data_IF_605972389007
#
_entry.id   IF_605972389007
#
_cell.length_a   1.000
_cell.length_b   1.000
_cell.length_c   1.000
_cell.angle_alpha   90.00
_cell.angle_beta   90.00
_cell.angle_gamma   90.00
#
_symmetry.space_group_name_H-M   'P 1'
#
loop_
_entity.id
_entity.type
_entity.pdbx_description
1 polymer ?
#
# COMPACT_ATOMS: atom_id res chain seq x y z
N UNK A 1 -48.18 64.06 -34.59
CA UNK A 1 -47.35 63.64 -33.63
C UNK A 1 -46.88 61.84 -34.32
N UNK A 2 -46.07 61.68 -34.37
CA UNK A 2 -45.26 59.89 -35.12
C UNK A 2 -44.18 59.76 -34.13
N UNK A 3 -44.89 59.03 -33.92
CA UNK A 3 -44.08 58.45 -32.45
C UNK A 3 -43.04 56.55 -33.24
N UNK A 4 -41.70 57.00 -33.44
CA UNK A 4 -41.18 55.55 -34.22
C UNK A 4 -40.90 55.03 -32.97
N UNK A 5 -41.14 53.79 -33.26
CA UNK A 5 -40.70 52.65 -32.01
C UNK A 5 -39.34 52.07 -32.98
N UNK A 6 -37.97 51.75 -32.03
CA UNK A 6 -36.81 51.21 -32.90
C UNK A 6 -36.74 49.65 -32.90
N UNK A 7 -36.57 49.38 -33.51
CA UNK A 7 -36.66 47.75 -33.77
C UNK A 7 -35.27 46.93 -33.42
N UNK A 8 -35.13 46.57 -31.82
CA UNK A 8 -34.37 45.70 -31.18
C UNK A 8 -33.63 44.93 -31.89
N UNK A 9 -32.55 44.39 -32.69
CA UNK A 9 -31.97 43.44 -33.39
C UNK A 9 -31.33 42.60 -32.30
N UNK A 10 -31.77 41.56 -31.46
CA UNK A 10 -31.07 40.77 -31.21
C UNK A 10 -29.87 39.56 -31.71
N UNK A 11 -28.99 39.70 -31.28
CA UNK A 11 -27.48 39.09 -32.13
C UNK A 11 -28.10 37.91 -31.40
N UNK A 12 -28.17 36.49 -31.63
CA UNK A 12 -28.20 35.19 -31.10
C UNK A 12 -26.41 34.49 -30.82
N UNK A 13 -26.15 34.41 -30.09
CA UNK A 13 -24.66 34.26 -29.90
C UNK A 13 -24.96 32.59 -30.25
N UNK A 14 -24.58 32.05 -31.00
CA UNK A 14 -24.02 30.37 -31.33
C UNK A 14 -23.14 30.01 -30.66
N UNK A 15 -23.17 30.04 -29.20
CA UNK A 15 -21.87 29.25 -28.33
C UNK A 15 -21.83 27.80 -29.34
N UNK A 16 -20.75 27.39 -30.21
CA UNK A 16 -19.75 26.37 -30.91
C UNK A 16 -19.06 25.80 -29.25
N UNK A 17 -19.86 25.54 -28.66
CA UNK A 17 -18.85 24.33 -28.15
C UNK A 17 -18.46 22.76 -28.93
N UNK A 18 -16.89 23.61 -29.13
CA UNK A 18 -15.92 22.71 -29.67
C UNK A 18 -16.00 21.21 -28.79
N UNK A 19 -16.54 20.16 -29.46
CA UNK A 19 -15.82 18.78 -28.80
C UNK A 19 -14.73 18.77 -28.84
N UNK A 20 -13.88 18.99 -28.43
CA UNK A 20 -12.43 18.49 -28.11
C UNK A 20 -12.93 16.72 -28.60
N UNK A 21 -12.84 16.56 -29.90
CA UNK A 21 -12.12 14.65 -29.86
C UNK A 21 -10.96 14.82 -29.61
N UNK A 22 -11.01 13.63 -28.21
CA UNK A 22 -9.67 13.31 -27.51
C UNK A 22 -8.90 12.67 -28.39
N UNK A 23 -7.57 13.45 -28.25
CA UNK A 23 -6.46 13.23 -29.54
C UNK A 23 -6.29 11.83 -29.24
N UNK A 24 -6.03 11.36 -30.18
CA UNK A 24 -5.54 9.60 -30.10
C UNK A 24 -3.91 9.88 -29.60
N UNK A 25 -4.27 9.86 -28.19
CA UNK A 25 -2.72 9.17 -27.26
C UNK A 25 -2.41 7.94 -26.85
N UNK A 26 -1.33 7.61 -27.89
CA UNK A 26 -0.68 6.04 -28.49
C UNK A 26 -0.10 5.92 -26.82
N UNK A 27 0.17 7.01 -26.15
CA UNK A 27 0.90 6.93 -24.76
C UNK A 27 -0.04 6.42 -23.46
N UNK A 28 -1.37 6.79 -23.60
CA UNK A 28 -1.75 6.46 -22.58
C UNK A 28 -2.71 5.39 -23.36
N UNK A 29 -3.03 4.99 -24.22
CA UNK A 29 -3.47 3.40 -25.11
C UNK A 29 -2.27 2.36 -24.86
N UNK A 30 -0.81 2.67 -24.49
CA UNK A 30 -0.11 1.95 -24.47
C UNK A 30 -0.65 1.82 -22.54
N UNK A 31 -0.49 2.86 -21.65
CA UNK A 31 -0.51 3.16 -20.56
C UNK A 31 -1.78 2.34 -19.67
N UNK A 32 -2.49 2.32 -20.71
CA UNK A 32 -4.04 1.07 -20.28
C UNK A 32 -4.17 -0.09 -20.69
N UNK A 33 -3.22 -0.62 -21.54
CA UNK A 33 -2.78 -2.06 -21.56
C UNK A 33 -1.69 -2.62 -20.47
N UNK A 34 -0.53 -1.80 -19.64
CA UNK A 34 0.12 -2.15 -18.84
C UNK A 34 -0.64 -1.93 -17.40
N UNK A 35 -1.42 -1.11 -17.06
CA UNK A 35 -1.63 -0.71 -15.88
C UNK A 35 -3.43 -0.13 -15.57
N UNK A 36 -3.87 -0.68 -14.23
CA UNK A 36 -5.27 -0.01 -14.25
C UNK A 36 -5.52 0.89 -13.17
N UNK A 37 -6.29 1.76 -13.03
CA UNK A 37 -5.98 2.91 -11.92
C UNK A 37 -6.65 2.56 -10.83
N UNK A 38 -6.57 2.91 -9.29
CA UNK A 38 -7.14 2.19 -7.98
C UNK A 38 -8.62 2.54 -8.13
N UNK A 39 -9.36 1.25 -7.77
CA UNK A 39 -10.83 1.41 -8.02
C UNK A 39 -11.27 3.39 -6.46
N UNK A 40 -12.39 3.14 -6.85
CA UNK A 40 -13.03 4.53 -5.55
C UNK A 40 -13.28 3.77 -4.78
N UNK A 41 -13.88 2.61 -5.08
CA UNK A 41 -14.63 1.49 -3.56
C UNK A 41 -13.36 0.18 -3.39
N UNK A 42 -13.19 0.24 -1.53
CA UNK A 42 -12.47 -0.99 -1.66
C UNK A 42 -12.69 -2.26 -2.80
N UNK A 43 -11.67 -2.79 -3.18
CA UNK A 43 -12.37 -4.66 -3.69
C UNK A 43 -12.96 -5.46 -2.81
N UNK A 44 -13.27 -6.05 -3.03
CA UNK A 44 -14.09 -7.19 -2.59
C UNK A 44 -12.79 -8.29 -2.14
N UNK A 45 -12.98 -8.80 -0.84
CA UNK A 45 -12.12 -9.47 0.02
C UNK A 45 -12.24 -11.03 -0.25
N UNK A 46 -11.18 -12.15 -0.90
CA UNK A 46 -11.60 -13.07 -1.16
C UNK A 46 -11.73 -13.92 0.38
N UNK A 47 -13.26 -14.87 0.34
CA UNK A 47 -13.47 -15.28 1.57
C UNK A 47 -13.96 -14.72 2.55
N UNK A 48 -14.04 -13.33 2.32
CA UNK A 48 -14.95 -12.31 3.33
C UNK A 48 -15.48 -11.75 2.75
N UNK A 49 -17.12 -11.70 3.57
CA UNK A 49 -17.85 -10.47 3.19
C UNK A 49 -18.05 -9.49 4.43
N UNK A 50 -17.41 -8.14 4.07
CA UNK A 50 -16.94 -7.24 5.12
C UNK A 50 -18.11 -6.32 5.78
N UNK A 51 -18.56 -6.46 6.60
CA UNK A 51 -19.46 -5.32 7.09
C UNK A 51 -18.99 -4.07 7.32
N UNK A 52 -19.71 -3.51 7.81
CA UNK A 52 -19.50 -1.93 8.33
C UNK A 52 -19.25 -2.14 9.76
N UNK A 53 -19.40 -3.01 10.34
CA UNK A 53 -19.34 -3.35 11.85
C UNK A 53 -17.74 -4.46 12.45
N UNK A 54 -17.44 -5.01 10.80
CA UNK A 54 -16.23 -5.91 11.15
C UNK A 54 -14.81 -4.94 10.68
N UNK A 55 -15.71 -3.66 9.87
CA UNK A 55 -14.20 -3.04 9.40
C UNK A 55 -14.03 -1.96 10.27
N UNK A 56 -15.01 -1.64 11.63
CA UNK A 56 -14.87 -0.49 12.81
C UNK A 56 -13.93 -1.45 13.52
N UNK A 57 -14.56 -3.15 13.78
CA UNK A 57 -13.91 -3.59 15.05
C UNK A 57 -12.54 -3.77 14.29
N UNK A 58 -11.98 -3.90 12.96
CA UNK A 58 -10.96 -4.13 12.75
C UNK A 58 -10.17 -2.61 12.82
N UNK A 59 -10.60 -1.66 12.81
CA UNK A 59 -10.31 -0.73 12.87
C UNK A 59 -9.60 -0.58 14.19
N UNK A 60 -10.56 -0.57 15.43
CA UNK A 60 -9.85 -0.67 16.53
C UNK A 60 -8.92 -1.93 16.98
N UNK A 61 -8.40 -2.70 16.60
CA UNK A 61 -7.71 -4.18 16.64
C UNK A 61 -6.45 -3.36 16.12
N UNK A 62 -6.69 -2.92 15.06
CA UNK A 62 -5.04 -2.37 14.14
C UNK A 62 -4.84 -1.14 14.91
N UNK A 63 -5.15 -0.55 15.48
CA UNK A 63 -4.88 0.62 16.44
C UNK A 63 -4.43 0.35 18.13
N UNK A 64 -5.09 -0.66 18.22
CA UNK A 64 -4.77 -1.14 20.19
C UNK A 64 -3.35 -1.92 20.15
N UNK A 65 -2.84 -1.31 21.10
CA UNK A 65 -1.14 -1.95 21.45
C UNK A 65 -1.14 -3.37 22.63
N UNK A 66 -2.47 -2.76 22.50
CA UNK A 66 -2.32 -4.27 23.92
C UNK A 66 -3.06 -5.32 23.06
N UNK A 67 -2.61 -5.81 21.92
CA UNK A 67 -2.52 -6.79 20.92
C UNK A 67 -1.00 -7.18 21.15
N UNK A 68 -0.22 -6.24 21.36
CA UNK A 68 1.35 -6.48 21.63
C UNK A 68 1.60 -7.34 23.35
N UNK A 69 2.38 -7.69 23.65
CA UNK A 69 2.62 -8.45 24.60
C UNK A 69 3.37 -7.32 25.64
N UNK A 70 4.25 -6.10 25.12
CA UNK A 70 4.33 -4.99 26.03
C UNK A 70 3.12 -3.92 26.07
N UNK A 71 2.24 -4.35 25.77
CA UNK A 71 1.44 -3.10 25.49
C UNK A 71 1.07 -1.46 25.23
N UNK A 72 2.22 -1.99 24.04
CA UNK A 72 2.72 -0.47 23.32
C UNK A 72 3.33 -0.70 22.06
N UNK A 73 2.76 -1.38 21.40
CA UNK A 73 3.31 -1.77 19.97
C UNK A 73 1.62 -2.01 18.99
N UNK A 74 1.02 -1.36 18.15
CA UNK A 74 -0.17 -1.92 17.45
C UNK A 74 0.67 -2.56 16.14
N UNK A 75 -0.37 -2.60 15.28
CA UNK A 75 -0.12 -2.67 13.62
C UNK A 75 0.13 -0.67 13.11
N UNK A 76 -0.73 0.02 13.62
CA UNK A 76 -0.17 1.28 13.34
C UNK A 76 1.42 1.80 14.04
N UNK A 77 1.66 1.08 14.92
CA UNK A 77 3.41 1.43 15.12
C UNK A 77 4.27 1.56 13.75
N UNK A 78 4.14 0.51 13.13
CA UNK A 78 4.78 0.65 12.02
C UNK A 78 4.55 0.68 10.47
N UNK A 79 3.35 0.41 10.94
CA UNK A 79 2.36 1.01 9.46
C UNK A 79 1.58 1.86 9.68
N UNK A 80 2.21 3.32 10.11
CA UNK A 80 1.12 4.52 10.14
C UNK A 80 1.03 4.74 9.06
N UNK A 81 -0.60 4.98 9.05
CA UNK A 81 -1.30 5.43 8.27
C UNK A 81 -0.90 6.62 7.48
N UNK A 82 -0.68 8.33 8.42
CA UNK A 82 -0.42 9.62 8.26
C UNK A 82 0.98 9.51 7.91
N UNK A 83 1.82 8.41 7.57
CA UNK A 83 2.97 8.73 7.27
C UNK A 83 3.26 7.49 5.96
N UNK A 84 2.06 7.11 4.89
CA UNK A 84 2.44 6.96 4.17
C UNK A 84 1.86 4.87 4.05
N UNK A 85 1.64 4.57 5.13
CA UNK A 85 1.49 3.18 5.85
C UNK A 85 2.46 2.50 5.96
N UNK A 86 3.61 3.56 6.15
CA UNK A 86 5.14 2.94 6.88
C UNK A 86 5.80 3.50 8.28
N UNK A 87 6.78 3.72 9.05
CA UNK A 87 7.07 4.18 9.66
C UNK A 87 8.56 4.75 9.63
N UNK A 88 8.97 4.96 8.26
CA UNK A 88 10.19 5.71 7.95
C UNK A 88 11.25 5.31 8.55
N UNK A 89 11.76 3.92 8.96
CA UNK A 89 12.82 3.72 9.63
C UNK A 89 13.23 2.92 8.42
N UNK A 90 14.70 2.86 8.38
CA UNK A 90 15.34 1.36 7.97
C UNK A 90 14.82 -0.02 7.81
N UNK A 91 14.57 -0.40 9.22
CA UNK A 91 13.73 -1.44 9.99
C UNK A 91 12.99 -0.97 11.12
N UNK A 92 11.91 -1.58 11.21
CA UNK A 92 10.88 -1.47 12.15
C UNK A 92 12.07 -1.36 13.55
N UNK A 93 11.10 -0.90 14.81
CA UNK A 93 11.29 -1.61 15.81
C UNK A 93 10.14 -2.09 16.70
N UNK A 94 10.49 -3.14 17.38
CA UNK A 94 9.13 -3.91 18.02
C UNK A 94 9.47 -3.84 19.45
N UNK A 95 9.30 -5.51 19.83
CA UNK A 95 9.03 -6.03 21.10
C UNK A 95 10.18 -5.37 21.84
N UNK A 96 10.33 -5.36 23.39
CA UNK A 96 12.20 -5.13 24.20
C UNK A 96 13.17 -4.32 22.84
N UNK A 97 12.49 -3.15 21.93
CA UNK A 97 13.44 -2.57 21.03
C UNK A 97 14.51 -3.23 20.10
N UNK A 98 13.75 -4.58 20.39
CA UNK A 98 14.20 -5.49 18.79
C UNK A 98 14.20 -5.02 17.76
N UNK A 99 15.03 -5.02 16.49
CA UNK A 99 15.00 -4.49 15.08
C UNK A 99 14.81 -5.62 14.22
N UNK A 100 13.53 -4.98 13.25
CA UNK A 100 13.23 -6.04 12.54
C UNK A 100 14.69 -6.54 11.24
N UNK A 101 14.08 -7.45 11.01
CA UNK A 101 14.91 -7.99 9.62
C UNK A 101 14.99 -6.94 7.95
N UNK A 102 13.45 -6.15 8.00
CA UNK A 102 13.24 -5.62 6.45
C UNK A 102 12.73 -4.67 6.80
N UNK A 103 13.02 -3.61 6.29
CA UNK A 103 11.89 -2.62 5.75
C UNK A 103 10.37 -2.10 5.87
N UNK A 104 9.59 -1.93 6.73
CA UNK A 104 7.95 -2.15 6.44
C UNK A 104 7.43 -1.66 5.38
N UNK A 105 6.83 -2.84 4.89
CA UNK A 105 6.39 -2.32 3.18
C UNK A 105 4.72 -1.41 3.71
N UNK A 106 4.42 -0.34 2.83
CA UNK A 106 3.20 0.16 3.11
C UNK A 106 2.13 -0.65 3.13
N UNK A 107 1.20 -0.56 3.76
CA UNK A 107 -0.36 -0.81 4.07
C UNK A 107 -1.45 -0.35 3.06
N UNK A 108 -0.57 0.94 2.56
CA UNK A 108 -1.79 1.38 1.35
C UNK A 108 -1.84 0.53 0.53
N UNK A 109 -3.07 0.41 -0.58
CA UNK A 109 -3.12 -0.76 -1.53
C UNK A 109 -2.91 -1.81 -1.15
N UNK A 110 -2.42 -2.41 -0.05
CA UNK A 110 -1.89 -4.03 0.00
C UNK A 110 -2.91 -5.41 -0.36
N UNK A 111 -3.90 -4.75 -0.48
CA UNK A 111 -5.16 -5.46 -0.75
C UNK A 111 -5.05 -6.25 -2.07
N UNK A 112 -4.66 -5.15 -3.61
CA UNK A 112 -4.04 -5.64 -4.26
C UNK A 112 -2.92 -6.52 -4.61
N UNK A 113 -1.88 -6.99 -3.64
CA UNK A 113 -0.68 -7.86 -3.71
C UNK A 113 -1.27 -8.82 -4.10
N UNK A 114 -0.31 -9.73 -4.58
CA UNK A 114 -0.31 -11.33 -5.22
C UNK A 114 -0.54 -11.82 -3.71
N UNK A 115 0.69 -11.10 -2.71
CA UNK A 115 0.65 -12.04 -1.67
C UNK A 115 1.04 -10.90 -0.71
N UNK A 116 1.38 -10.65 0.64
CA UNK A 116 1.97 -10.54 1.89
C UNK A 116 3.42 -10.13 2.03
N UNK A 117 4.01 -9.56 2.78
CA UNK A 117 5.48 -9.40 2.65
C UNK A 117 6.81 -9.74 1.65
N UNK A 118 8.03 -8.96 1.87
CA UNK A 118 8.90 -9.18 0.89
C UNK A 118 9.01 -10.35 0.46
N UNK A 119 8.86 -11.53 0.53
CA UNK A 119 9.17 -12.59 0.58
C UNK A 119 7.73 -13.68 0.29
N UNK A 120 6.76 -13.20 -0.03
CA UNK A 120 5.33 -13.64 0.07
C UNK A 120 5.00 -14.75 0.59
N UNK A 121 5.44 -14.52 2.49
CA UNK A 121 5.24 -16.37 3.07
C UNK A 121 3.70 -15.80 3.38
N UNK A 122 2.86 -14.69 3.35
CA UNK A 122 1.74 -14.94 3.59
C UNK A 122 1.18 -14.32 2.16
N UNK A 123 -0.24 -15.51 2.40
CA UNK A 123 -1.14 -15.66 1.20
C UNK A 123 -1.90 -14.16 0.98
N UNK A 124 -2.55 -13.51 1.43
CA UNK A 124 -3.57 -12.81 1.92
C UNK A 124 -3.20 -11.33 2.87
N UNK A 125 -4.14 -10.81 3.51
CA UNK A 125 -3.99 -9.78 4.56
C UNK A 125 -4.65 -10.55 5.67
N UNK A 126 -5.27 -11.32 5.70
CA UNK A 126 -5.60 -12.57 6.95
C UNK A 126 -4.01 -12.67 7.49
N UNK A 127 -3.82 -13.83 6.22
CA UNK A 127 -3.01 -14.53 6.89
C UNK A 127 -1.41 -13.58 7.05
N UNK A 128 -1.54 -12.67 6.55
CA UNK A 128 -0.31 -11.56 7.12
C UNK A 128 -0.51 -10.68 8.75
N UNK A 129 -1.90 -11.05 8.90
CA UNK A 129 -2.58 -10.10 10.24
C UNK A 129 -1.81 -10.82 11.41
N UNK A 130 -2.05 -12.11 11.46
CA UNK A 130 -1.58 -13.00 12.93
C UNK A 130 0.11 -13.11 12.75
N UNK A 131 0.51 -12.80 11.57
CA UNK A 131 2.15 -13.43 12.06
C UNK A 131 2.58 -12.36 12.95
N UNK A 132 2.67 -11.09 12.72
CA UNK A 132 3.06 -9.56 13.70
C UNK A 132 2.98 -10.33 14.74
N UNK A 133 1.70 -10.07 15.26
CA UNK A 133 1.17 -10.41 16.91
C UNK A 133 1.91 -11.57 17.45
N UNK A 134 2.63 -12.61 17.06
CA UNK A 134 3.19 -13.67 17.88
C UNK A 134 4.50 -13.90 17.45
N UNK A 135 5.22 -12.92 16.44
CA UNK A 135 6.09 -12.49 16.05
C UNK A 135 7.08 -11.98 17.04
N UNK A 136 8.20 -12.67 18.06
CA UNK A 136 9.08 -12.16 19.64
C UNK A 136 9.51 -11.13 18.80
N UNK A 137 10.54 -10.28 18.33
CA UNK A 137 10.63 -9.09 17.31
C UNK A 137 9.88 -8.17 17.18
N UNK A 138 8.38 -8.19 16.80
CA UNK A 138 7.74 -7.36 16.46
C UNK A 138 6.50 -7.59 17.75
N UNK A 139 5.05 -7.59 17.73
CA UNK A 139 4.27 -7.55 18.82
C UNK A 139 4.58 -8.96 20.36
N UNK A 140 5.02 -9.45 19.90
CA UNK A 140 5.71 -11.07 20.50
C UNK A 140 4.64 -11.27 21.13
N UNK A 141 3.02 -11.20 21.52
CA UNK A 141 2.22 -12.09 22.49
C UNK A 141 1.26 -13.10 21.27
N UNK A 142 1.50 -14.19 22.48
CA UNK A 142 0.96 -15.28 21.62
C UNK A 142 -0.50 -15.40 21.21
N UNK A 143 -0.95 -16.05 20.11
CA UNK A 143 -2.56 -15.65 19.89
C UNK A 143 -3.26 -16.06 21.01
N UNK A 144 -3.40 -17.13 22.31
CA UNK A 144 -3.85 -17.58 23.12
C UNK A 144 -4.12 -15.91 24.12
N UNK A 145 -3.11 -15.76 24.41
CA UNK A 145 -3.10 -14.11 25.39
C UNK A 145 -3.43 -13.67 24.42
N UNK A 146 -3.40 -13.29 23.41
CA UNK A 146 -4.23 -11.76 22.50
C UNK A 146 -5.59 -12.22 22.83
N UNK A 147 -6.23 -13.12 22.90
CA UNK A 147 -7.84 -13.49 22.68
C UNK A 147 -7.95 -13.48 24.56
N UNK A 148 -7.01 -14.32 25.07
CA UNK A 148 -7.47 -13.90 26.94
C UNK A 148 -7.45 -12.42 27.03
N UNK A 149 -6.56 -11.39 26.55
CA UNK A 149 -6.49 -9.74 26.66
C UNK A 149 -8.09 -9.02 26.30
N UNK A 150 -8.50 -9.69 24.49
CA UNK A 150 -9.29 -9.01 23.96
C UNK A 150 -10.45 -9.19 25.02
N UNK A 151 -10.66 -10.86 25.54
CA UNK A 151 -11.83 -11.17 26.31
C UNK A 151 -11.93 -10.65 27.92
N UNK A 152 -10.70 -9.85 28.27
CA UNK A 152 -10.23 -9.16 29.65
C UNK A 152 -11.32 -7.87 29.75
N UNK A 153 -11.46 -7.47 28.26
CA UNK A 153 -12.11 -5.74 28.02
C UNK A 153 -13.41 -5.72 27.73
N UNK A 154 -14.58 -6.03 28.40
CA UNK A 154 -15.82 -6.15 28.36
C UNK A 154 -16.76 -5.31 27.04
N UNK A 155 -15.32 -4.21 26.82
CA UNK A 155 -16.22 -3.03 26.01
C UNK A 155 -15.60 -3.63 24.28
N UNK A 156 -14.91 -4.74 24.17
CA UNK A 156 -14.48 -5.83 22.81
C UNK A 156 -15.72 -6.53 22.88
N UNK A 157 -16.51 -6.78 23.65
CA UNK A 157 -17.89 -7.91 23.66
C UNK A 157 -18.67 -7.76 22.60
N UNK A 158 -19.60 -6.73 22.96
CA UNK A 158 -20.43 -6.14 21.98
C UNK A 158 -20.31 -5.54 20.49
N UNK A 159 -18.53 -4.99 20.27
CA UNK A 159 -18.36 -4.90 19.30
C UNK A 159 -17.85 -6.55 18.04
N UNK A 160 -17.73 -7.59 18.89
CA UNK A 160 -17.40 -8.70 18.24
C UNK A 160 -18.68 -9.30 18.07
N UNK A 161 -19.54 -9.27 18.45
CA UNK A 161 -20.90 -9.50 18.84
C UNK A 161 -21.82 -9.06 17.83
N UNK A 162 -21.52 -7.81 16.47
CA UNK A 162 -21.67 -6.36 16.06
C UNK A 162 -21.64 -7.39 14.31
N UNK A 163 -19.68 -7.57 14.72
CA UNK A 163 -18.98 -8.52 13.74
C UNK A 163 -19.33 -9.15 13.52
N UNK A 164 -19.92 -10.40 14.27
CA UNK A 164 -19.98 -12.06 13.89
C UNK A 164 -21.22 -12.25 14.90
N UNK A 165 -22.78 -11.94 14.26
CA UNK A 165 -23.53 -12.10 14.78
C UNK A 165 -24.07 -13.68 14.59
N UNK A 166 -23.41 -14.52 13.97
CA UNK A 166 -23.96 -15.31 13.81
C UNK A 166 -22.79 -16.65 14.68
N UNK A 167 -22.05 -16.12 15.50
CA UNK A 167 -20.98 -16.78 16.42
C UNK A 167 -21.14 -16.77 17.76
N UNK A 168 -21.05 -17.67 18.42
CA UNK A 168 -21.57 -17.73 19.85
C UNK A 168 -20.32 -17.31 20.35
N UNK A 169 -18.78 -17.68 20.38
CA UNK A 169 -18.08 -16.79 21.25
C UNK A 169 -16.87 -16.59 20.16
N UNK A 170 -17.63 -14.87 19.28
CA UNK A 170 -16.86 -14.49 18.22
C UNK A 170 -15.42 -13.94 19.06
N UNK A 171 -14.88 -13.58 19.56
CA UNK A 171 -13.73 -13.15 20.50
C UNK A 171 -12.45 -14.54 19.74
N UNK A 172 -12.39 -14.97 18.56
CA UNK A 172 -11.47 -15.86 18.33
C UNK A 172 -10.35 -14.83 17.25
N UNK A 173 -8.80 -15.74 17.20
CA UNK A 173 -7.92 -15.31 16.12
C UNK A 173 -8.28 -14.92 15.11
N UNK A 174 -9.12 -16.29 14.32
CA UNK A 174 -9.76 -16.01 12.91
C UNK A 174 -10.63 -14.74 12.66
N UNK A 175 -11.31 -14.45 13.66
CA UNK A 175 -11.69 -13.17 13.50
C UNK A 175 -11.12 -11.67 13.75
N UNK A 176 -10.31 -11.69 14.75
CA UNK A 176 -9.27 -10.76 14.88
C UNK A 176 -9.12 -10.77 13.47
N UNK A 177 -7.75 -11.50 13.10
CA UNK A 177 -7.04 -11.11 11.59
C UNK A 177 -8.26 -11.16 10.49
N UNK A 178 -9.53 -11.26 10.75
CA UNK A 178 -10.37 -11.18 9.73
C UNK A 178 -11.15 -9.48 9.95
N UNK A 179 -11.00 -9.27 10.40
CA UNK A 179 -11.72 -7.93 11.00
C UNK A 179 -10.53 -7.22 10.71
N UNK A 180 -9.42 -7.50 11.32
CA UNK A 180 -7.86 -6.29 10.48
C UNK A 180 -7.90 -6.49 9.15
N UNK A 181 -7.82 -7.51 8.37
CA UNK A 181 -8.08 -7.49 6.73
C UNK A 181 -8.79 -6.91 6.30
N UNK A 182 -10.08 -6.67 6.96
CA UNK A 182 -11.54 -6.49 6.46
C UNK A 182 -10.97 -4.43 6.47
N UNK A 183 -10.40 -4.34 8.07
CA UNK A 183 -10.06 -3.03 8.14
C UNK A 183 -8.69 -2.32 6.56
N UNK A 184 -7.99 -3.17 6.99
CA UNK A 184 -6.97 -2.64 6.04
C UNK A 184 -7.06 -2.90 4.45
N UNK A 185 -8.18 -3.37 3.97
CA UNK A 185 -8.84 -3.35 2.40
C UNK A 185 -9.33 -1.92 1.83
N UNK A 186 -9.87 -1.35 3.31
CA UNK A 186 -10.32 -0.13 3.04
C UNK A 186 -9.29 0.79 2.14
N UNK A 187 -7.66 0.59 2.82
CA UNK A 187 -6.86 0.91 2.82
C UNK A 187 -6.49 1.89 1.48
N UNK A 188 -7.26 2.33 0.63
CA UNK A 188 -6.85 2.46 -0.66
C UNK A 188 -6.23 3.76 -1.08
N UNK A 189 -5.93 4.04 -1.98
CA UNK A 189 -5.19 5.56 -2.70
C UNK A 189 -5.84 5.70 -3.85
N UNK A 190 -7.19 6.00 -4.21
CA UNK A 190 -7.37 6.29 -5.25
C UNK A 190 -7.21 7.52 -6.23
N UNK A 191 -7.25 8.02 -7.38
CA UNK A 191 -7.74 9.36 -8.35
C UNK A 191 -6.17 9.85 -8.01
N UNK A 192 -4.92 9.31 -7.99
CA UNK A 192 -3.74 9.81 -8.59
C UNK A 192 -3.97 10.24 -9.56
N UNK A 193 -3.13 11.25 -10.29
CA UNK A 193 -2.80 11.47 -11.22
C UNK A 193 -2.64 11.09 -12.21
N UNK A 194 -1.93 9.91 -12.17
CA UNK A 194 -1.78 8.65 -13.43
C UNK A 194 -3.27 7.83 -13.43
N UNK A 195 -3.98 7.87 -12.30
CA UNK A 195 -5.46 7.10 -12.42
C UNK A 195 -6.15 8.02 -13.59
N UNK A 196 -5.85 9.25 -12.95
CA UNK A 196 -7.19 10.17 -14.02
C UNK A 196 -6.53 9.93 -15.71
N UNK A 197 -5.43 9.89 -15.56
CA UNK A 197 -4.88 9.70 -17.28
C UNK A 197 -5.50 8.85 -17.63
N UNK A 198 -5.07 7.52 -16.70
CA UNK A 198 -5.43 6.25 -17.54
C UNK A 198 -6.94 6.35 -17.48
N UNK A 199 -7.90 7.00 -16.65
CA UNK A 199 -9.31 7.32 -17.15
C UNK A 199 -9.45 7.90 -18.11
N UNK A 200 -8.45 8.66 -18.89
CA UNK A 200 -8.82 9.63 -20.15
C UNK A 200 -8.53 10.56 -20.34
N UNK A 201 -8.15 11.42 -19.13
CA UNK A 201 -7.56 12.65 -18.65
C UNK A 201 -6.80 13.00 -18.78
N UNK A 202 -6.25 13.58 -20.08
CA UNK A 202 -5.08 13.50 -21.20
C UNK A 202 -3.87 14.85 -20.86
N UNK A 203 -4.77 15.40 -19.62
CA UNK A 203 -4.03 17.04 -19.21
C UNK A 203 -3.56 15.95 -17.13
N UNK A 204 -3.76 15.16 -17.14
CA UNK A 204 -3.77 14.77 -15.84
C UNK A 204 -2.41 14.82 -15.35
N UNK A 205 -1.19 14.52 -16.44
CA UNK A 205 0.00 14.84 -15.98
C UNK A 205 0.70 15.94 -16.40
N UNK A 206 1.68 16.26 -16.01
CA UNK A 206 2.53 16.68 -16.24
C UNK A 206 3.84 16.46 -17.92
N UNK A 207 3.88 17.48 -18.85
CA UNK A 207 5.07 16.68 -19.91
C UNK A 207 6.45 16.38 -18.84
N UNK A 208 6.67 16.34 -17.86
CA UNK A 208 7.79 15.74 -17.42
C UNK A 208 7.29 14.42 -17.01
N UNK A 209 6.08 14.07 -16.66
CA UNK A 209 5.51 13.09 -15.96
C UNK A 209 4.66 11.86 -17.04
N UNK A 210 4.65 12.66 -18.38
CA UNK A 210 4.09 12.21 -19.85
C UNK A 210 5.71 11.27 -20.23
N UNK A 211 6.85 12.13 -20.12
CA UNK A 211 7.81 11.72 -20.72
C UNK A 211 8.57 10.51 -19.46
N UNK A 212 8.36 10.88 -18.27
CA UNK A 212 8.69 10.07 -17.44
C UNK A 212 8.01 8.58 -17.28
N UNK A 213 6.81 8.72 -17.40
CA UNK A 213 6.24 7.50 -18.55
C UNK A 213 6.25 6.55 -19.00
N UNK A 214 6.79 7.19 -20.54
CA UNK A 214 7.43 6.95 -21.60
C UNK A 214 8.54 5.73 -21.14
N UNK A 215 9.92 6.83 -20.43
CA UNK A 215 10.82 6.32 -20.74
C UNK A 215 11.05 4.83 -19.35
N UNK A 216 9.57 4.81 -17.84
CA UNK A 216 9.57 3.62 -17.79
C UNK A 216 9.22 2.44 -18.63
N UNK A 217 8.38 2.48 -19.17
CA UNK A 217 7.93 1.79 -20.15
C UNK A 217 9.18 0.92 -20.92
N UNK A 218 9.85 2.03 -22.08
CA UNK A 218 10.84 2.20 -22.53
C UNK A 218 11.86 1.70 -22.35
N UNK A 219 12.05 1.75 -20.82
CA UNK A 219 13.39 1.07 -20.72
C UNK A 219 13.36 -0.12 -20.05
N UNK A 220 11.93 -0.65 -19.48
CA UNK A 220 11.67 -1.80 -19.53
C UNK A 220 10.97 -2.25 -17.68
N UNK A 221 10.95 -1.03 -17.16
CA UNK A 221 10.60 -1.25 -15.86
C UNK A 221 9.21 -1.46 -15.78
N UNK A 222 8.27 -1.18 -16.76
CA UNK A 222 7.13 -2.18 -16.44
C UNK A 222 6.53 -2.90 -16.92
N UNK A 223 7.81 -4.31 -17.11
CA UNK A 223 7.46 -5.87 -17.42
C UNK A 223 7.48 -6.51 -15.69
N UNK A 224 8.19 -5.54 -14.93
CA UNK A 224 8.02 -6.02 -13.74
C UNK A 224 7.14 -5.08 -12.61
N UNK A 225 7.05 -3.66 -12.87
CA UNK A 225 6.18 -2.81 -12.77
C UNK A 225 4.98 -2.50 -13.01
N UNK A 226 3.96 -3.69 -13.57
CA UNK A 226 2.59 -3.42 -13.99
C UNK A 226 1.92 -3.69 -12.91
N UNK A 227 0.26 -3.45 -13.74
CA UNK A 227 -0.87 -3.52 -13.06
C UNK A 227 -1.42 -2.72 -12.12
N UNK A 228 -2.30 -2.83 -11.35
CA UNK A 228 -3.44 -1.93 -10.48
C UNK A 228 -2.29 -1.34 -9.68
N UNK A 229 -1.75 -2.08 -9.24
CA UNK A 229 -0.57 -1.24 -7.88
C UNK A 229 0.50 -1.24 -8.51
N UNK A 230 1.20 -0.86 -10.22
CA UNK A 230 2.54 -0.61 -10.49
C UNK A 230 3.52 -1.81 -9.59
N UNK A 231 3.10 -2.56 -9.61
CA UNK A 231 3.59 -3.82 -9.09
C UNK A 231 3.26 -4.96 -8.10
N UNK A 232 3.87 -5.14 -6.81
CA UNK A 232 2.44 -5.80 -6.24
C UNK A 232 2.14 -7.79 -6.88
N UNK A 233 2.48 -7.93 -7.81
CA UNK A 233 1.95 -8.75 -8.54
C UNK A 233 2.67 -10.13 -9.01
N UNK A 234 3.83 -10.08 -8.88
CA UNK A 234 5.01 -11.43 -9.44
C UNK A 234 6.03 -11.14 -8.29
N UNK A 235 6.72 -12.21 -8.74
CA UNK A 235 7.94 -12.47 -7.73
C UNK A 235 9.44 -12.08 -8.70
N UNK A 236 10.34 -11.62 -8.60
CA UNK A 236 11.26 -11.48 -9.48
C UNK A 236 13.16 -11.32 -8.67
N UNK A 237 13.80 -12.21 -9.22
CA UNK A 237 14.86 -11.98 -8.65
C UNK A 237 15.36 -10.18 -8.07
N UNK A 238 16.04 -9.89 -7.57
CA UNK A 238 16.63 -8.63 -6.93
C UNK A 238 18.14 -8.67 -7.28
N UNK A 239 18.21 -7.86 -8.71
CA UNK A 239 19.89 -7.56 -9.39
C UNK A 239 20.09 -8.66 -10.01
N UNK A 240 19.18 -8.54 -11.28
CA UNK A 240 19.42 -9.38 -12.42
C UNK A 240 20.48 -9.42 -13.19
N UNK A 241 21.13 -7.97 -13.53
CA UNK A 241 21.80 -7.96 -14.50
C UNK A 241 23.13 -7.59 -13.63
N UNK A 242 23.25 -6.77 -12.38
CA UNK A 242 24.31 -6.83 -11.61
C UNK A 242 23.89 -6.93 -10.29
N UNK A 243 24.70 -7.50 -9.25
CA UNK A 243 24.13 -7.30 -8.00
C UNK A 243 24.68 -5.90 -6.75
N UNK A 244 23.24 -5.67 -6.22
CA UNK A 244 23.15 -4.57 -5.67
C UNK A 244 24.97 -5.06 -4.18
N UNK A 245 25.19 -3.44 -3.78
CA UNK A 245 26.05 -3.84 -2.92
C UNK A 245 25.13 -4.49 -1.52
N UNK A 246 26.53 -4.71 -0.31
CA UNK A 246 25.67 -5.82 0.21
C UNK A 246 24.84 -4.74 1.32
N UNK A 247 25.16 -3.34 1.33
CA UNK A 247 24.33 -2.72 2.52
C UNK A 247 22.55 -2.72 1.61
N UNK A 248 22.12 -2.67 0.43
CA UNK A 248 21.26 -3.11 -0.60
C UNK A 248 20.31 -4.23 -0.49
N UNK A 249 21.33 -5.04 -1.02
CA UNK A 249 20.95 -6.62 -0.89
C UNK A 249 21.62 -7.39 -0.41
N UNK A 250 21.87 -7.75 1.30
CA UNK A 250 22.41 -8.22 2.84
C UNK A 250 22.45 -9.26 1.62
N UNK A 251 23.62 -10.19 2.43
CA UNK A 251 23.82 -11.98 1.71
C UNK A 251 23.12 -12.45 2.31
N UNK A 252 22.84 -12.60 3.66
CA UNK A 252 21.98 -13.02 4.35
C UNK A 252 20.77 -13.27 4.28
N UNK A 253 19.96 -12.25 3.30
CA UNK A 253 18.75 -11.95 3.60
C UNK A 253 18.64 -12.73 1.93
N UNK A 254 18.28 -13.98 2.28
CA UNK A 254 17.96 -14.92 0.68
C UNK A 254 16.62 -14.85 0.26
N UNK A 255 15.72 -13.84 0.65
CA UNK A 255 14.60 -13.81 0.08
C UNK A 255 13.51 -14.82 0.05
N UNK A 256 12.69 -14.74 -1.26
CA UNK A 256 12.03 -16.42 -1.11
C UNK A 256 12.46 -17.44 -1.02
N UNK A 257 13.69 -17.57 -0.89
CA UNK A 257 14.07 -18.91 -0.80
C UNK A 257 14.00 -19.15 0.69
N UNK A 258 14.01 -18.24 1.60
CA UNK A 258 13.79 -18.67 3.08
C UNK A 258 11.93 -19.15 2.82
N UNK A 259 11.44 -19.37 2.57
CA UNK A 259 10.17 -19.82 2.58
C UNK A 259 10.10 -20.65 1.92
N UNK A 260 10.39 -21.58 0.35
CA UNK A 260 10.43 -22.30 -0.31
C UNK A 260 11.73 -23.30 -0.07
N UNK A 261 12.75 -22.60 0.18
CA UNK A 261 14.38 -23.86 -0.25
C UNK A 261 14.69 -24.20 -1.03
N UNK A 262 13.84 -23.66 -2.03
CA UNK A 262 14.17 -23.51 -3.79
C UNK A 262 15.30 -22.81 -4.17
N UNK A 263 16.57 -23.37 -4.61
CA UNK A 263 17.35 -22.36 -5.24
C UNK A 263 17.43 -21.36 -6.22
N UNK A 264 16.61 -21.71 -6.88
CA UNK A 264 15.86 -20.72 -7.67
C UNK A 264 15.04 -19.30 -7.31
N UNK A 265 14.95 -19.48 -6.04
CA UNK A 265 14.35 -18.20 -4.92
C UNK A 265 15.15 -17.81 -4.19
N UNK A 266 16.44 -17.81 -4.45
CA UNK A 266 17.52 -17.30 -3.28
C UNK A 266 17.55 -15.62 -4.39
N UNK A 267 17.72 -14.52 -3.21
CA UNK A 267 17.53 -13.66 -3.92
C UNK A 267 16.05 -12.80 -4.74
N UNK A 268 15.22 -13.67 -4.39
CA UNK A 268 13.82 -13.47 -5.15
C UNK A 268 12.78 -12.90 -4.19
N UNK A 269 11.80 -11.61 -4.53
CA UNK A 269 11.23 -10.68 -3.63
C UNK A 269 9.83 -10.46 -4.35
N UNK A 270 8.97 -10.64 -3.50
CA UNK A 270 7.61 -9.97 -4.56
C UNK A 270 7.83 -8.41 -4.85
N UNK A 271 7.78 -8.17 -5.86
CA UNK A 271 7.73 -7.03 -6.62
C UNK A 271 7.20 -5.80 -6.17
N UNK A 272 7.76 -4.88 -5.93
CA UNK A 272 7.26 -4.06 -4.28
C UNK A 272 6.37 -3.60 -5.55
N UNK A 273 4.95 -2.55 -5.11
CA UNK A 273 4.14 -1.74 -5.29
C UNK A 273 4.55 0.15 -5.38
N UNK A 274 4.37 0.12 -6.29
CA UNK A 274 5.07 1.92 -6.66
C UNK A 274 3.82 2.81 -6.03
N UNK A 275 2.97 2.70 -6.10
CA UNK A 275 1.72 3.44 -5.78
C UNK A 275 2.33 4.28 -4.32
N UNK A 276 1.61 5.72 -3.93
CA UNK A 276 2.62 6.34 -3.37
C UNK A 276 3.98 6.29 -2.90
N UNK A 277 5.09 5.91 -3.95
CA UNK A 277 6.31 5.68 -3.33
C UNK A 277 6.91 6.94 -2.96
N UNK A 278 6.71 8.15 -3.48
CA UNK A 278 7.11 9.08 -2.70
C UNK A 278 7.43 9.30 -1.34
N UNK A 279 6.42 8.85 -1.04
CA UNK A 279 5.82 9.14 0.71
C UNK A 279 6.64 7.69 1.44
N UNK A 280 6.85 7.20 0.90
CA UNK A 280 7.79 5.89 1.56
C UNK A 280 9.30 5.42 1.85
N UNK A 281 10.06 6.66 1.79
CA UNK A 281 11.37 6.25 2.11
C UNK A 281 11.88 5.63 3.68
N UNK A 282 12.64 5.00 3.62
CA UNK A 282 13.78 4.36 2.64
C UNK A 282 13.35 3.05 2.07
N UNK A 283 13.66 3.34 0.82
CA UNK A 283 13.48 2.27 -0.40
C UNK A 283 14.24 1.25 0.00
N UNK A 284 13.80 0.31 -0.54
CA UNK A 284 14.45 -1.36 -1.05
C UNK A 284 13.71 -2.16 0.33
N UNK A 285 13.88 -3.27 0.57
CA UNK A 285 13.78 -4.61 1.48
C UNK A 285 14.62 -4.02 2.75
N UNK A 286 15.78 -3.86 2.39
CA UNK A 286 17.59 -3.27 3.55
C UNK A 286 16.37 -2.02 3.84
N UNK A 287 15.82 -0.52 3.38
CA UNK A 287 15.91 0.61 3.83
C UNK A 287 17.06 1.20 3.94
N UNK A 288 17.89 0.92 2.83
CA UNK A 288 19.22 1.83 3.29
C UNK A 288 19.26 2.96 2.41
N UNK A 289 18.35 2.90 1.16
CA UNK A 289 18.35 4.04 -0.29
C UNK A 289 17.12 5.11 0.63
N UNK A 290 17.76 6.44 0.73
CA UNK A 290 16.60 7.50 1.22
C UNK A 290 16.23 8.51 -0.02
N UNK A 291 17.04 8.30 -0.89
CA UNK A 291 16.68 9.29 -2.89
C UNK A 291 15.81 8.34 -3.53
N UNK A 292 14.58 8.98 -3.53
CA UNK A 292 14.28 8.27 -5.00
C UNK A 292 14.78 8.10 -6.33
N UNK A 293 15.59 9.19 -6.75
CA UNK A 293 16.07 9.24 -7.73
C UNK A 293 17.31 8.17 -7.31
N UNK A 294 18.01 8.17 -6.70
CA UNK A 294 19.32 6.86 -6.85
C UNK A 294 18.34 5.81 -6.59
N UNK A 295 17.51 4.97 -6.20
CA UNK A 295 16.25 4.15 -5.95
C UNK A 295 16.20 3.58 -7.27
N UNK A 296 15.73 4.99 -8.28
CA UNK A 296 15.95 4.74 -9.97
C UNK A 296 16.95 4.35 -10.71
N UNK A 297 17.99 5.24 -10.51
CA UNK A 297 19.51 4.78 -10.85
C UNK A 297 19.61 3.69 -10.61
N UNK A 298 19.67 2.67 -9.39
CA UNK A 298 19.96 1.15 -8.70
C UNK A 298 19.11 0.39 -9.56
N UNK A 299 17.84 0.66 -9.37
CA UNK A 299 16.83 -0.26 -10.38
C UNK A 299 17.25 -0.43 -12.17
N UNK A 300 17.34 0.96 -12.49
CA UNK A 300 18.56 1.08 -13.55
C UNK A 300 19.36 0.19 -14.14
N UNK A 301 20.02 0.67 -13.39
CA UNK A 301 21.93 -0.19 -13.48
C UNK A 301 21.70 -1.94 -13.40
N UNK A 302 20.90 -2.02 -11.76
CA UNK A 302 21.42 -3.60 -11.73
C UNK A 302 20.47 -4.33 -11.85
N UNK A 303 19.18 -3.94 -12.00
CA UNK A 303 17.62 -4.77 -12.68
C UNK A 303 17.75 -5.05 -14.18
N UNK A 304 18.08 -3.60 -15.17
CA UNK A 304 17.81 -3.56 -16.46
C UNK A 304 19.25 -3.53 -17.31
N UNK A 305 20.45 -3.02 -16.76
CA UNK A 305 21.51 -2.94 -17.30
C UNK A 305 21.41 -2.03 -18.01
N UNK A 306 20.99 -0.88 -17.42
CA UNK A 306 21.01 0.59 -18.50
C UNK A 306 21.20 1.66 -17.68
N UNK A 307 21.95 2.53 -18.62
CA UNK A 307 22.55 3.88 -17.92
C UNK A 307 21.75 5.12 -18.22
N UNK A 308 21.14 5.39 -17.18
CA UNK A 308 19.75 6.46 -17.14
C UNK A 308 21.37 7.78 -16.95
N UNK A 309 20.84 8.55 -17.94
CA UNK A 309 21.21 10.21 -17.00
C UNK A 309 20.68 11.05 -16.45
N UNK A 310 20.83 11.99 -15.66
CA UNK A 310 19.74 12.69 -14.45
C UNK A 310 18.81 12.94 -14.95
N UNK A 311 18.68 13.55 -15.90
CA UNK A 311 17.40 14.26 -16.96
C UNK A 311 16.53 12.70 -16.93
N UNK A 312 16.61 11.71 -17.34
CA UNK A 312 15.84 10.63 -17.49
C UNK A 312 15.47 9.93 -16.65
N UNK A 313 16.40 10.34 -14.84
CA UNK A 313 15.89 9.64 -13.56
C UNK A 313 15.09 10.85 -13.15
N UNK A 314 15.23 12.09 -13.23
CA UNK A 314 14.58 13.27 -13.09
C UNK A 314 13.01 12.64 -13.31
N UNK A 315 12.88 12.33 -14.41
CA UNK A 315 11.86 12.54 -15.62
C UNK A 315 11.08 10.98 -14.76
N UNK A 316 11.49 10.03 -14.89
CA UNK A 316 10.89 8.76 -14.45
C UNK A 316 11.06 9.18 -12.80
N UNK A 317 10.77 9.40 -12.15
CA UNK A 317 10.91 10.45 -10.68
C UNK A 317 9.99 11.20 -10.48
N UNK A 318 9.48 11.97 -11.34
CA UNK A 318 8.24 12.61 -12.07
C UNK A 318 7.25 11.68 -11.97
N UNK A 319 7.46 10.91 -12.67
CA UNK A 319 6.42 9.94 -12.96
C UNK A 319 5.92 9.20 -11.88
N UNK A 320 6.96 8.65 -11.29
CA UNK A 320 6.67 7.97 -9.97
C UNK A 320 5.92 8.77 -8.56
N UNK A 321 6.50 10.02 -8.70
CA UNK A 321 5.36 10.98 -7.80
C UNK A 321 3.77 11.26 -8.52
N UNK A 322 3.45 11.03 -9.38
CA UNK A 322 1.91 10.96 -10.12
C UNK A 322 1.57 9.82 -9.56
N UNK A 323 2.33 8.90 -9.43
CA UNK A 323 1.14 7.27 -8.48
C UNK A 323 0.44 7.99 -6.85
N UNK A 324 0.96 9.30 -6.76
CA UNK A 324 0.66 8.90 -5.19
C UNK A 324 -1.13 9.62 -5.44
N UNK A 325 -1.62 8.84 -4.75
CA UNK A 325 -3.46 8.93 -4.57
C UNK A 325 -4.07 9.39 -3.55
N UNK A 326 -5.36 9.74 -3.32
CA UNK A 326 -5.54 10.66 -2.49
C UNK A 326 -5.55 9.49 -0.84
N UNK A 327 -4.74 9.80 -0.06
CA UNK A 327 -5.13 9.02 0.87
C UNK A 327 -6.49 9.09 1.78
N UNK A 328 -6.37 8.25 2.34
CA UNK A 328 -7.45 7.74 3.23
C UNK A 328 -7.57 8.42 4.45
N UNK A 329 -8.83 8.62 4.63
CA UNK A 329 -9.36 9.62 5.84
C UNK A 329 -9.61 8.76 6.97
N UNK A 330 -8.79 8.38 8.06
CA UNK A 330 -9.46 7.29 8.55
C UNK A 330 -9.12 8.34 10.07
N UNK A 331 -10.38 8.11 10.72
CA UNK A 331 -10.87 8.62 12.58
C UNK A 331 -10.01 8.12 12.92
N UNK A 332 -9.09 8.32 14.22
CA UNK A 332 -8.81 7.54 15.55
C UNK A 332 -10.03 6.99 16.39
N UNK A 333 -10.00 5.60 16.62
CA UNK A 333 -10.87 5.05 17.37
C UNK A 333 -10.70 5.28 18.71
N UNK A 334 -11.86 5.12 19.61
CA UNK A 334 -12.22 5.05 20.67
C UNK A 334 -12.43 3.69 21.30
N UNK A 335 -10.89 3.64 21.39
CA UNK A 335 -10.95 1.99 22.05
C UNK A 335 -11.41 1.66 23.35
N UNK A 336 -12.32 0.02 23.52
CA UNK A 336 -12.23 -0.06 24.58
C UNK A 336 -12.10 0.27 25.89
N UNK A 337 -12.09 0.64 27.04
CA UNK A 337 -10.97 1.24 27.97
C UNK A 337 -10.98 -0.17 28.96
N UNK A 338 -9.29 -0.39 29.51
CA UNK A 338 -9.12 -1.50 30.04
C UNK A 338 -9.88 -1.45 31.35
N UNK A 339 -9.99 -2.42 32.07
CA UNK A 339 -10.67 -2.63 33.24
C UNK A 339 -9.71 -2.96 34.48
N UNK A 340 -9.98 -3.39 35.51
CA UNK A 340 -9.51 -3.74 36.86
C UNK A 340 -8.83 -5.08 36.63
N UNK A 341 -9.69 -6.22 35.90
CA UNK A 341 -9.12 -7.44 35.78
C UNK A 341 -8.68 -7.63 34.48
N UNK A 342 -8.15 -6.15 33.24
CA UNK A 342 -7.63 -6.99 32.06
C UNK A 342 -6.33 -7.14 32.66
N UNK A 343 -6.35 -8.07 31.74
CA UNK A 343 -4.55 -8.48 31.84
C UNK A 343 -3.55 -7.40 31.58
N UNK A 344 -2.40 -7.47 32.31
CA UNK A 344 -1.24 -6.85 32.53
C UNK A 344 -0.41 -6.98 31.38
N UNK A 345 0.29 -6.13 30.58
CA UNK A 345 1.71 -6.09 30.71
C UNK A 345 2.44 -7.52 30.83
N UNK A 346 3.37 -7.78 30.00
CA UNK A 346 4.64 -8.79 30.27
C UNK A 346 5.53 -8.64 30.38
N UNK A 347 6.60 -8.38 30.91
CA UNK A 347 8.23 -7.93 30.87
C UNK A 347 8.74 -9.07 29.82
#
# INVERSE_FOLDING_TARGET
MRTSVPIGASILFLGITALALAADDPLMKQAQGLFQPIPSQPPAIKDITATPAMVELGKDLYFDPRLSQSHNISCNTCHQIGLGGVDMLPVSIGHKWQKGGRNAPTVLNAVFNVAQFWDGRAADLKAQAGGPIQNPIEMGITHEHAIEMLKSIPGYVPLFDAAYPDDKDPITMPNVVTAIAAFEATLITPNAPFDKYLRGDANALTADQEEGLKLFIDTGCAACHSGINVGGQMYAPFGVIERPGADILPPNDKGRFAVTKTVSDEYVFRVPPLRNIELTPPYFHSGQVWDLNQAVGIMATDQLGKSLNDDQVAKITAFLKSLTGEQPQVTYPIMPPSVATTRRPED
#
